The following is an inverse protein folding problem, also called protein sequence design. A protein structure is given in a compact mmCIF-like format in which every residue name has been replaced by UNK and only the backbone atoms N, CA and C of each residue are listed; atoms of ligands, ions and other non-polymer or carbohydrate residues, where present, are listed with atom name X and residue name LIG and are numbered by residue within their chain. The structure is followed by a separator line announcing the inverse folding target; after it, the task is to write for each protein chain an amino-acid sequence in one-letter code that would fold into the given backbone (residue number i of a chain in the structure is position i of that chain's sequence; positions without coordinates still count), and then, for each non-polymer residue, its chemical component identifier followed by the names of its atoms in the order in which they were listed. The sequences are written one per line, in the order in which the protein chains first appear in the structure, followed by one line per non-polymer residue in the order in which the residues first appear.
data_IF_460393545388
#
_entry.id   IF_460393545388
#
_cell.length_a   1.000
_cell.length_b   1.000
_cell.length_c   1.000
_cell.angle_alpha   90.00
_cell.angle_beta   90.00
_cell.angle_gamma   90.00
#
_symmetry.space_group_name_H-M   'P 1'
#
loop_
_entity.id
_entity.type
_entity.pdbx_description
1 polymer ?
#
# COMPACT_ATOMS: atom_id res chain seq x y z
N UNK A 1 6.46 -38.68 6.29
CA UNK A 1 5.36 -37.33 7.31
C UNK A 1 5.61 -36.54 6.16
N UNK A 2 4.22 -36.03 5.82
CA UNK A 2 4.16 -34.35 5.33
C UNK A 2 4.42 -33.89 5.29
N UNK A 3 5.84 -32.84 5.33
CA UNK A 3 5.49 -31.56 6.04
C UNK A 3 4.59 -30.43 6.49
N UNK A 4 3.97 -30.24 7.56
CA UNK A 4 3.02 -29.47 7.75
C UNK A 4 3.15 -27.98 7.21
N UNK A 5 2.29 -27.89 6.14
CA UNK A 5 2.23 -26.56 5.95
C UNK A 5 2.49 -25.01 6.99
N UNK A 6 2.93 -24.20 6.85
CA UNK A 6 2.91 -23.09 7.71
C UNK A 6 1.91 -22.26 7.70
N UNK A 7 1.82 -21.67 6.37
CA UNK A 7 0.95 -21.06 5.87
C UNK A 7 0.83 -21.46 4.47
N UNK A 8 -0.42 -20.69 3.88
CA UNK A 8 -1.35 -20.66 2.66
C UNK A 8 -2.08 -20.01 2.27
N UNK A 9 -2.36 -19.99 0.52
CA UNK A 9 -3.04 -18.89 0.17
C UNK A 9 -3.70 -19.23 -1.10
N UNK A 10 -5.18 -18.65 -0.62
CA UNK A 10 -6.21 -19.07 -1.73
C UNK A 10 -6.22 -18.51 -3.09
N UNK A 11 -6.44 -18.62 -3.98
CA UNK A 11 -6.84 -17.87 -5.15
C UNK A 11 -7.95 -18.02 -5.54
N UNK A 12 -8.76 -17.23 -5.73
CA UNK A 12 -10.41 -18.26 -6.20
C UNK A 12 -10.60 -17.20 -7.25
N UNK A 13 -11.78 -17.43 -7.80
CA UNK A 13 -12.50 -16.61 -9.17
C UNK A 13 -13.83 -17.40 -9.38
N UNK A 14 -14.77 -16.59 -10.10
CA UNK A 14 -16.04 -17.32 -10.14
C UNK A 14 -16.67 -16.13 -11.28
N UNK A 15 -17.04 -16.50 -12.57
CA UNK A 15 -17.30 -16.44 -13.28
C UNK A 15 -18.69 -16.77 -14.03
N UNK A 16 -19.43 -15.80 -14.76
CA UNK A 16 -20.93 -16.59 -15.73
C UNK A 16 -20.43 -15.35 -17.27
N UNK A 17 -21.31 -16.54 -18.10
CA UNK A 17 -21.06 -16.12 -19.66
C UNK A 17 -22.46 -15.45 -19.29
N UNK A 18 -22.86 -14.23 -19.26
CA UNK A 18 -24.18 -13.45 -18.93
C UNK A 18 -24.11 -13.61 -17.70
N UNK A 19 -25.25 -12.44 -17.58
CA UNK A 19 -25.61 -12.34 -15.79
C UNK A 19 -27.16 -12.03 -15.23
N UNK A 20 -27.97 -13.23 -15.15
CA UNK A 20 -27.49 -14.71 -14.75
C UNK A 20 -26.69 -15.62 -16.39
N UNK A 21 -26.24 -16.62 -16.48
CA UNK A 21 -25.51 -17.03 -17.41
C UNK A 21 -24.87 -18.70 -17.14
N UNK A 22 -24.56 -19.05 -17.84
CA UNK A 22 -23.58 -20.29 -17.79
C UNK A 22 -22.52 -19.90 -16.91
N UNK A 23 -22.40 -20.60 -15.74
CA UNK A 23 -21.42 -19.69 -14.26
C UNK A 23 -20.40 -21.19 -14.07
N UNK A 24 -19.08 -20.61 -13.63
CA UNK A 24 -18.28 -21.80 -13.45
C UNK A 24 -17.89 -21.13 -12.11
N UNK A 25 -16.93 -21.67 -11.28
CA UNK A 25 -15.59 -21.29 -10.55
C UNK A 25 -14.46 -21.99 -10.49
N UNK A 26 -13.48 -21.05 -10.02
CA UNK A 26 -12.00 -22.18 -10.02
C UNK A 26 -11.03 -21.61 -8.28
N UNK A 27 -10.62 -22.39 -8.09
CA UNK A 27 -10.43 -22.34 -6.77
C UNK A 27 -8.47 -23.26 -6.85
N UNK A 28 -7.42 -22.25 -6.09
CA UNK A 28 -6.04 -22.86 -6.08
C UNK A 28 -6.13 -22.65 -4.90
N UNK A 29 -5.00 -24.10 -3.93
CA UNK A 29 -4.82 -23.80 -2.75
C UNK A 29 -3.06 -23.59 -2.67
N UNK A 30 -2.21 -23.00 -2.49
CA UNK A 30 -0.95 -22.91 -2.40
C UNK A 30 -0.56 -22.65 -1.43
N UNK A 31 0.93 -23.16 -1.30
CA UNK A 31 2.16 -22.91 -0.57
C UNK A 31 2.55 -21.49 -0.24
N UNK A 32 1.91 -20.67 0.77
CA UNK A 32 2.79 -19.19 0.79
C UNK A 32 4.30 -18.75 0.82
N UNK A 33 4.70 -19.66 0.88
CA UNK A 33 6.59 -19.63 1.16
C UNK A 33 7.21 -20.18 -0.44
N UNK A 34 6.67 -21.06 -0.64
CA UNK A 34 7.39 -21.90 -2.11
C UNK A 34 6.39 -21.24 -3.14
N UNK A 35 4.93 -20.77 -3.42
CA UNK A 35 4.11 -20.47 -4.55
C UNK A 35 3.49 -21.07 -5.29
N UNK A 36 4.40 -23.05 -4.62
CA UNK A 36 3.52 -24.16 -5.06
C UNK A 36 2.32 -24.85 -4.84
N UNK A 37 1.54 -25.05 -5.99
CA UNK A 37 0.45 -25.38 -6.17
C UNK A 37 -0.02 -26.96 -5.01
N UNK A 38 -0.52 -26.65 -4.13
CA UNK A 38 -1.10 -27.70 -3.70
C UNK A 38 -2.62 -28.60 -4.18
N UNK A 39 -3.65 -28.12 -4.08
CA UNK A 39 -4.49 -28.68 -4.82
C UNK A 39 -5.46 -27.45 -5.62
N UNK A 40 -5.93 -27.97 -6.61
CA UNK A 40 -7.08 -27.03 -7.57
C UNK A 40 -8.41 -28.08 -7.27
N UNK A 41 -9.60 -26.76 -7.72
CA UNK A 41 -10.81 -27.32 -7.84
C UNK A 41 -11.34 -26.46 -9.28
N UNK A 42 -12.45 -26.81 -9.47
CA UNK A 42 -12.87 -26.09 -10.76
C UNK A 42 -14.42 -26.70 -11.15
N UNK A 43 -14.88 -26.65 -11.32
CA UNK A 43 -16.56 -26.32 -11.74
C UNK A 43 -17.92 -25.78 -12.22
N UNK A 44 -18.25 -26.34 -12.97
CA UNK A 44 -19.78 -25.32 -13.57
C UNK A 44 -20.93 -25.88 -12.36
N UNK A 45 -21.69 -24.49 -12.08
CA UNK A 45 -22.66 -24.09 -10.93
C UNK A 45 -23.92 -23.99 -12.27
N UNK A 46 -23.76 -24.43 -13.10
CA UNK A 46 -25.20 -24.15 -14.08
C UNK A 46 -25.07 -22.84 -14.54
N UNK A 47 -26.86 -22.25 -14.34
CA UNK A 47 -27.16 -21.05 -14.67
C UNK A 47 -27.20 -20.25 -12.98
N UNK A 48 -26.17 -19.21 -12.77
CA UNK A 48 -25.74 -18.23 -11.48
C UNK A 48 -25.43 -17.13 -12.27
N UNK A 49 -25.45 -15.77 -11.35
CA UNK A 49 -24.87 -14.75 -11.30
C UNK A 49 -23.17 -14.78 -11.13
N UNK A 50 -22.36 -13.67 -11.38
CA UNK A 50 -21.33 -13.69 -11.12
C UNK A 50 -20.37 -13.75 -9.67
N UNK A 51 -21.54 -12.88 -9.01
CA UNK A 51 -21.33 -13.15 -7.46
C UNK A 51 -21.76 -14.56 -7.03
N UNK A 52 -22.84 -14.89 -7.17
CA UNK A 52 -22.87 -16.40 -7.01
C UNK A 52 -21.84 -17.65 -7.15
N UNK A 53 -20.67 -17.45 -8.39
CA UNK A 53 -20.23 -17.80 -8.64
C UNK A 53 -18.72 -17.69 -7.83
N UNK A 54 -18.47 -16.32 -7.93
CA UNK A 54 -16.79 -16.12 -6.56
C UNK A 54 -17.15 -16.06 -4.94
N UNK A 55 -18.29 -16.43 -4.50
CA UNK A 55 -19.13 -17.02 -3.30
C UNK A 55 -18.51 -18.70 -3.23
N UNK A 56 -18.98 -19.29 -4.84
CA UNK A 56 -18.50 -20.49 -5.04
C UNK A 56 -17.40 -20.78 -4.95
N UNK A 57 -16.54 -20.08 -5.51
CA UNK A 57 -15.05 -20.29 -5.52
C UNK A 57 -14.26 -19.84 -4.56
N UNK A 58 -14.64 -18.98 -3.50
CA UNK A 58 -13.78 -19.35 -2.20
C UNK A 58 -14.57 -20.10 -1.31
N UNK A 59 -15.99 -20.91 -1.14
CA UNK A 59 -16.36 -22.00 -0.81
C UNK A 59 -15.27 -23.00 -1.18
N UNK A 60 -15.00 -23.25 -2.08
CA UNK A 60 -14.05 -24.64 -2.43
C UNK A 60 -12.86 -24.57 -2.53
N UNK A 61 -12.14 -23.31 -2.72
CA UNK A 61 -10.74 -23.10 -1.79
C UNK A 61 -10.83 -23.52 -0.15
N UNK A 62 -11.93 -22.68 0.32
CA UNK A 62 -12.07 -22.91 1.73
C UNK A 62 -11.96 -24.26 1.99
N UNK A 63 -13.19 -25.43 1.73
CA UNK A 63 -12.69 -26.72 1.45
C UNK A 63 -11.43 -27.50 1.01
N UNK A 64 -10.85 -26.96 0.20
CA UNK A 64 -9.34 -27.97 -0.55
C UNK A 64 -8.39 -27.18 0.63
N UNK A 65 -8.84 -26.21 1.69
CA UNK A 65 -7.54 -25.39 2.70
C UNK A 65 -7.86 -27.03 4.16
N UNK A 66 -9.09 -27.08 4.56
CA UNK A 66 -9.64 -28.08 5.14
C UNK A 66 -9.35 -29.62 4.86
N UNK A 67 -9.18 -29.74 3.70
CA UNK A 67 -8.84 -31.33 3.18
C UNK A 67 -7.26 -31.17 3.14
N UNK A 68 -6.17 -30.59 2.92
CA UNK A 68 -4.76 -30.67 2.93
C UNK A 68 -4.25 -29.41 3.56
N UNK A 69 -4.15 -28.60 4.24
CA UNK A 69 -3.55 -27.88 5.02
C UNK A 69 -4.83 -27.15 6.11
N UNK A 70 -5.10 -27.75 6.92
CA UNK A 70 -6.65 -27.31 8.29
C UNK A 70 -5.52 -26.47 9.39
N UNK A 71 -4.39 -26.86 9.57
CA UNK A 71 -3.38 -26.37 10.55
C UNK A 71 -2.43 -24.94 10.38
N UNK A 72 -2.70 -24.55 8.95
CA UNK A 72 -1.67 -23.94 8.41
C UNK A 72 -2.45 -22.33 8.50
N UNK A 73 -1.58 -20.95 9.04
CA UNK A 73 -2.32 -20.07 8.38
C UNK A 73 -2.80 -19.48 7.16
N UNK A 74 -3.98 -19.23 6.97
CA UNK A 74 -4.86 -18.74 5.79
C UNK A 74 -4.67 -17.77 5.39
N UNK A 75 -4.43 -17.20 4.28
CA UNK A 75 -4.51 -15.51 3.10
C UNK A 75 -5.94 -16.62 1.95
N UNK A 76 -7.00 -15.39 2.11
CA UNK A 76 -7.47 -15.76 0.88
C UNK A 76 -7.64 -14.57 -0.17
N UNK A 77 -6.95 -14.63 -1.39
CA UNK A 77 -6.84 -13.36 -2.49
C UNK A 77 -7.78 -14.04 -3.41
N UNK A 78 -8.39 -12.73 -4.25
CA UNK A 78 -9.68 -12.71 -4.92
C UNK A 78 -10.06 -11.53 -5.57
N UNK A 79 -10.44 -11.57 -6.94
CA UNK A 79 -10.28 -10.03 -7.79
C UNK A 79 -11.64 -9.69 -7.38
N UNK A 80 -12.81 -10.59 -6.79
CA UNK A 80 -13.87 -9.69 -6.47
C UNK A 80 -14.04 -8.85 -5.04
N UNK A 81 -14.20 -7.92 -5.41
CA UNK A 81 -14.01 -6.73 -3.95
C UNK A 81 -14.69 -6.78 -3.51
N UNK A 82 -16.16 -7.31 -4.17
CA UNK A 82 -17.40 -7.32 -3.11
C UNK A 82 -17.56 -8.76 -2.35
N UNK A 83 -16.53 -9.61 -2.74
CA UNK A 83 -16.78 -10.60 -1.73
C UNK A 83 -16.06 -10.06 -0.89
N UNK A 84 -14.21 -10.13 -1.05
CA UNK A 84 -13.71 -9.45 -0.02
C UNK A 84 -13.96 -8.54 1.48
N UNK A 85 -14.37 -7.73 0.78
CA UNK A 85 -15.24 -6.62 1.62
C UNK A 85 -16.38 -6.78 2.43
N UNK A 86 -17.41 -7.98 2.03
CA UNK A 86 -18.44 -8.75 2.78
C UNK A 86 -17.66 -9.53 3.34
N UNK A 87 -16.69 -10.79 3.20
CA UNK A 87 -16.41 -11.71 4.06
C UNK A 87 -15.17 -11.07 5.20
N UNK A 88 -14.55 -9.60 4.70
CA UNK A 88 -13.67 -8.89 5.81
C UNK A 88 -14.53 -8.25 6.89
N UNK A 89 -16.27 -8.03 6.47
CA UNK A 89 -17.45 -7.62 7.57
C UNK A 89 -17.27 -6.00 7.32
N UNK A 90 -16.48 -5.79 6.29
CA UNK A 90 -16.45 -4.10 5.85
C UNK A 90 -17.91 -3.53 5.17
N UNK A 91 -18.13 -4.52 4.24
CA UNK A 91 -19.55 -4.31 3.65
C UNK A 91 -20.66 -5.51 4.25
N UNK A 92 -21.70 -4.69 4.21
CA UNK A 92 -22.96 -5.40 4.55
C UNK A 92 -23.64 -6.09 3.40
N UNK A 93 -23.94 -7.36 3.63
CA UNK A 93 -24.31 -8.87 2.94
C UNK A 93 -25.91 -7.94 2.87
N UNK A 94 -26.24 -7.18 1.74
CA UNK A 94 -27.79 -7.16 1.20
C UNK A 94 -28.42 -8.03 0.65
N UNK A 95 -27.89 -8.93 -0.33
CA UNK A 95 -28.67 -9.33 -1.30
C UNK A 95 -29.20 -10.74 -0.91
N UNK A 96 -29.96 -11.36 -0.67
CA UNK A 96 -30.95 -12.47 -0.03
C UNK A 96 -29.69 -13.84 -1.04
N UNK A 97 -30.00 -14.26 -1.89
CA UNK A 97 -28.64 -15.32 -2.41
C UNK A 97 -27.36 -15.31 -1.83
N UNK A 98 -26.65 -14.03 -1.75
CA UNK A 98 -25.34 -13.86 -1.23
C UNK A 98 -25.63 -14.60 0.32
N UNK A 99 -26.58 -13.72 1.50
CA UNK A 99 -26.21 -14.40 2.60
C UNK A 99 -26.17 -16.05 3.30
N UNK A 100 -26.84 -16.97 2.55
CA UNK A 100 -26.44 -18.51 2.71
C UNK A 100 -24.81 -18.11 2.17
N UNK A 101 -24.13 -18.28 1.21
CA UNK A 101 -22.94 -18.18 0.83
C UNK A 101 -22.25 -17.65 1.52
N UNK A 102 -21.87 -16.45 1.63
CA UNK A 102 -21.01 -15.69 2.93
C UNK A 102 -21.42 -16.54 4.23
N UNK A 103 -22.54 -17.05 4.76
CA UNK A 103 -22.63 -17.64 6.07
C UNK A 103 -21.91 -18.98 5.72
N UNK A 104 -21.84 -19.90 4.65
CA UNK A 104 -21.08 -20.90 4.58
C UNK A 104 -19.81 -20.58 4.53
N UNK A 105 -19.00 -19.74 3.37
CA UNK A 105 -17.92 -19.32 3.21
C UNK A 105 -17.33 -18.92 4.92
N UNK A 106 -17.76 -18.41 5.86
CA UNK A 106 -17.49 -17.66 7.29
C UNK A 106 -17.98 -19.01 8.75
N UNK A 107 -18.61 -20.17 8.11
CA UNK A 107 -18.16 -21.01 8.87
C UNK A 107 -17.13 -22.25 8.19
N UNK A 108 -16.75 -21.91 7.63
CA UNK A 108 -15.35 -22.88 6.61
C UNK A 108 -14.16 -21.98 6.90
N UNK A 109 -14.23 -20.83 7.30
CA UNK A 109 -13.24 -19.79 7.52
C UNK A 109 -12.42 -19.88 8.85
N UNK A 110 -11.32 -20.11 9.15
CA UNK A 110 -10.77 -20.67 10.30
C UNK A 110 -10.33 -19.22 11.03
N UNK A 111 -10.19 -19.36 12.12
CA UNK A 111 -10.39 -17.99 12.68
C UNK A 111 -9.18 -16.84 12.30
N UNK A 112 -8.63 -16.28 12.16
CA UNK A 112 -7.60 -15.19 11.52
C UNK A 112 -7.33 -15.45 10.12
N UNK A 113 -7.88 -15.56 9.73
CA UNK A 113 -8.28 -16.11 8.29
C UNK A 113 -8.32 -14.31 7.25
N UNK A 114 -7.12 -14.15 6.80
CA UNK A 114 -7.08 -12.91 6.12
C UNK A 114 -8.00 -12.66 4.75
N UNK A 115 -8.30 -11.55 4.26
CA UNK A 115 -9.46 -11.80 2.72
C UNK A 115 -8.80 -10.66 2.13
N UNK A 116 -7.66 -10.78 0.97
CA UNK A 116 -7.54 -9.65 0.17
C UNK A 116 -7.88 -9.74 -1.22
N UNK A 117 -7.83 -8.11 -1.53
CA UNK A 117 -8.27 -8.00 -3.07
C UNK A 117 -6.67 -7.96 -3.70
N UNK A 118 -6.85 -8.48 -4.46
CA UNK A 118 -5.97 -8.80 -5.67
C UNK A 118 -6.33 -8.48 -7.59
N UNK A 119 -5.48 -7.40 -7.21
CA UNK A 119 -5.96 -7.19 -9.48
C UNK A 119 -6.12 -8.46 -10.07
N UNK A 120 -7.27 -8.55 -11.60
CA UNK A 120 -7.19 -9.78 -11.90
C UNK A 120 -6.36 -10.32 -12.50
N UNK A 121 -4.95 -9.52 -12.66
CA UNK A 121 -3.92 -9.99 -13.42
C UNK A 121 -2.92 -10.41 -12.81
N UNK A 122 -3.25 -10.74 -11.19
CA UNK A 122 -2.59 -11.20 -10.17
C UNK A 122 -3.39 -12.50 -9.81
N UNK A 123 -4.51 -12.91 -10.55
CA UNK A 123 -5.72 -14.17 -9.95
C UNK A 123 -5.90 -15.15 -11.54
N UNK A 124 -4.50 -14.96 -12.84
CA UNK A 124 -4.70 -15.68 -13.27
C UNK A 124 -4.56 -17.08 -13.59
N UNK A 125 -4.65 -17.38 -12.58
CA UNK A 125 -4.80 -19.43 -12.41
C UNK A 125 -5.81 -19.44 -11.65
N UNK A 126 -6.77 -19.30 -10.85
CA UNK A 126 -7.91 -19.30 -10.65
C UNK A 126 -8.94 -18.76 -12.21
N UNK A 127 -8.67 -17.73 -12.50
CA UNK A 127 -9.32 -17.31 -13.84
C UNK A 127 -9.48 -18.74 -15.42
N UNK A 128 -7.76 -19.42 -15.36
CA UNK A 128 -7.25 -19.77 -16.06
C UNK A 128 -8.96 -21.65 -15.73
N UNK A 129 -8.30 -21.91 -15.06
CA UNK A 129 -9.01 -23.39 -14.30
C UNK A 129 -10.47 -23.10 -14.45
N UNK A 130 -11.33 -21.68 -14.06
CA UNK A 130 -12.72 -21.32 -14.25
C UNK A 130 -13.19 -21.68 -15.68
N UNK A 131 -12.65 -20.75 -16.78
CA UNK A 131 -12.57 -20.56 -18.22
C UNK A 131 -12.41 -21.75 -18.80
N UNK A 132 -11.54 -22.93 -18.44
CA UNK A 132 -11.29 -24.26 -18.94
C UNK A 132 -12.81 -24.92 -18.68
N UNK A 133 -13.22 -24.83 -17.08
CA UNK A 133 -14.26 -25.56 -16.91
C UNK A 133 -15.86 -24.80 -17.67
N UNK A 134 -15.99 -23.87 -18.03
CA UNK A 134 -16.87 -23.36 -18.92
C UNK A 134 -16.70 -23.90 -20.06
N UNK A 135 -15.51 -23.43 -20.89
CA UNK A 135 -15.26 -24.19 -22.16
C UNK A 135 -15.57 -25.87 -22.48
N UNK A 136 -15.10 -26.45 -21.22
CA UNK A 136 -15.18 -27.93 -21.43
C UNK A 136 -16.92 -28.10 -21.48
N UNK A 137 -17.71 -27.65 -20.50
CA UNK A 137 -19.27 -27.42 -20.48
C UNK A 137 -19.33 -27.25 -21.96
N UNK A 138 -18.94 -26.09 -22.55
CA UNK A 138 -19.92 -25.42 -24.12
C UNK A 138 -19.37 -26.68 -24.78
N UNK A 139 -18.54 -27.66 -24.91
CA UNK A 139 -18.45 -29.01 -25.87
C UNK A 139 -16.78 -28.24 -26.61
N UNK A 140 -16.26 -27.10 -25.95
CA UNK A 140 -15.46 -26.65 -26.59
C UNK A 140 -13.94 -27.60 -26.94
N UNK A 141 -12.63 -27.77 -27.50
CA UNK A 141 -11.96 -28.45 -27.25
C UNK A 141 -11.12 -28.49 -26.24
N UNK A 142 -10.80 -28.86 -25.26
CA UNK A 142 -9.64 -28.42 -23.98
C UNK A 142 -8.66 -28.69 -24.72
N UNK A 143 -7.76 -27.72 -24.39
CA UNK A 143 -6.25 -27.86 -24.88
C UNK A 143 -5.84 -28.33 -23.54
N UNK A 144 -5.12 -29.69 -23.69
CA UNK A 144 -4.91 -30.26 -22.48
C UNK A 144 -3.85 -29.30 -21.42
N UNK A 145 -3.88 -29.02 -20.39
CA UNK A 145 -2.43 -28.26 -20.26
C UNK A 145 -1.68 -29.27 -20.18
N UNK A 146 -0.27 -28.69 -20.45
CA UNK A 146 1.05 -29.95 -21.16
C UNK A 146 1.35 -29.68 -19.37
N UNK A 147 1.53 -30.87 -18.75
CA UNK A 147 2.46 -30.84 -17.21
C UNK A 147 3.77 -30.45 -17.41
N UNK A 148 3.74 -29.47 -17.36
CA UNK A 148 5.44 -29.39 -17.53
C UNK A 148 6.00 -30.49 -16.43
N UNK A 149 6.89 -31.02 -16.23
CA UNK A 149 8.00 -31.79 -15.50
C UNK A 149 9.24 -30.47 -16.01
N UNK A 150 9.79 -30.05 -14.78
CA UNK A 150 10.91 -29.38 -14.58
C UNK A 150 12.21 -30.05 -14.98
N UNK A 151 11.59 -29.80 -16.34
CA UNK A 151 12.78 -29.50 -17.21
C UNK A 151 14.24 -28.44 -17.27
N UNK A 152 15.30 -28.21 -16.72
CA UNK A 152 16.23 -27.35 -16.39
C UNK A 152 16.62 -26.82 -17.71
N UNK A 153 15.14 -26.16 -18.18
CA UNK A 153 14.98 -25.34 -19.41
C UNK A 153 15.72 -24.03 -19.33
N UNK A 154 16.98 -23.35 -20.28
CA UNK A 154 17.55 -22.52 -20.75
C UNK A 154 16.55 -21.01 -20.31
N UNK A 155 17.19 -20.53 -18.85
CA UNK A 155 16.60 -19.17 -19.03
C UNK A 155 16.17 -18.35 -20.08
N UNK A 156 15.06 -18.46 -20.35
CA UNK A 156 14.77 -17.34 -21.42
C UNK A 156 15.41 -15.81 -21.17
N UNK A 157 16.24 -15.27 -22.13
CA UNK A 157 16.42 -13.90 -21.27
C UNK A 157 14.54 -13.38 -20.96
N UNK A 158 15.26 -12.84 -19.70
CA UNK A 158 14.29 -11.61 -18.96
C UNK A 158 13.87 -10.79 -20.41
N UNK A 159 12.67 -10.47 -20.83
CA UNK A 159 11.95 -9.72 -21.59
C UNK A 159 12.64 -8.35 -21.24
N UNK A 160 12.98 -7.51 -22.02
CA UNK A 160 13.33 -5.99 -21.83
C UNK A 160 11.94 -5.85 -21.33
N UNK A 161 12.40 -4.82 -19.61
CA UNK A 161 11.25 -4.25 -18.98
C UNK A 161 11.06 -3.26 -19.79
N UNK A 162 9.21 -2.81 -20.61
CA UNK A 162 9.10 -1.96 -20.94
C UNK A 162 9.53 -0.78 -20.83
N UNK A 163 10.28 -0.13 -22.33
CA UNK A 163 10.54 1.64 -22.26
C UNK A 163 9.44 2.20 -20.98
N UNK A 164 9.62 2.58 -19.45
CA UNK A 164 8.71 3.17 -18.43
C UNK A 164 9.07 4.57 -19.23
N UNK A 165 9.53 5.06 -20.01
CA UNK A 165 9.92 6.48 -19.96
C UNK A 165 10.62 7.23 -18.87
N UNK A 166 11.30 8.23 -18.87
CA UNK A 166 11.34 9.30 -18.18
C UNK A 166 10.51 9.60 -16.65
N UNK A 167 11.03 8.73 -15.25
CA UNK A 167 10.37 8.83 -14.28
C UNK A 167 10.24 10.70 -14.09
N UNK A 168 9.44 11.37 -13.31
CA UNK A 168 9.59 11.97 -12.17
C UNK A 168 9.86 11.46 -10.89
N UNK A 169 11.08 12.03 -10.62
CA UNK A 169 11.80 11.42 -9.29
C UNK A 169 11.45 12.68 -8.10
N UNK A 170 10.73 12.19 -7.07
CA UNK A 170 10.87 13.20 -5.83
C UNK A 170 12.01 12.25 -5.05
N UNK A 171 12.86 13.66 -4.60
CA UNK A 171 13.74 13.10 -3.43
C UNK A 171 13.33 13.99 -1.82
N UNK A 172 12.50 13.31 -1.21
CA UNK A 172 11.58 13.69 0.07
C UNK A 172 12.73 13.61 1.27
N UNK A 173 12.82 14.84 1.82
CA UNK A 173 13.60 15.19 2.72
C UNK A 173 12.79 15.88 3.81
N UNK A 174 12.75 14.69 5.09
CA UNK A 174 11.92 15.01 6.43
C UNK A 174 12.72 16.28 6.88
N UNK A 175 11.97 17.54 7.63
CA UNK A 175 12.43 18.45 8.19
C UNK A 175 13.56 17.72 9.22
N UNK A 176 14.46 19.06 9.67
CA UNK A 176 15.68 18.58 10.88
C UNK A 176 14.64 18.66 12.26
N UNK A 177 15.61 18.65 13.68
CA UNK A 177 14.93 18.40 14.70
C UNK A 177 14.54 19.49 15.01
N UNK A 178 12.97 19.66 15.65
CA UNK A 178 12.67 20.95 16.70
C UNK A 178 12.12 20.45 17.89
N UNK A 179 12.10 21.11 18.73
CA UNK A 179 11.88 21.39 20.07
C UNK A 179 10.72 20.02 20.41
N UNK A 180 9.92 20.13 19.38
CA UNK A 180 8.72 19.52 19.23
C UNK A 180 8.70 18.07 18.74
N UNK A 181 9.81 17.66 18.16
CA UNK A 181 10.23 16.31 17.73
C UNK A 181 11.16 15.84 18.86
N UNK A 182 11.89 16.50 19.51
CA UNK A 182 12.66 15.59 20.61
C UNK A 182 11.69 15.14 21.64
N UNK A 183 10.58 16.14 21.99
CA UNK A 183 9.77 16.03 23.44
C UNK A 183 8.53 14.91 22.39
N UNK A 184 8.81 14.62 21.27
CA UNK A 184 8.13 13.43 20.22
C UNK A 184 6.17 13.96 21.04
N UNK A 185 6.10 15.79 20.86
CA UNK A 185 5.11 16.17 20.56
C UNK A 185 4.02 16.04 19.14
N UNK A 186 3.12 15.88 18.58
CA UNK A 186 2.10 16.37 17.79
C UNK A 186 2.42 17.73 16.90
N UNK A 187 2.67 17.95 16.24
CA UNK A 187 3.01 19.45 15.14
C UNK A 187 2.70 19.68 14.31
N UNK A 188 1.38 20.10 13.80
CA UNK A 188 0.59 19.72 12.78
C UNK A 188 0.60 21.24 11.97
N UNK A 189 -0.22 21.99 11.71
CA UNK A 189 -0.76 23.32 10.67
C UNK A 189 -1.30 23.98 11.65
N UNK A 190 -2.11 23.51 12.35
CA UNK A 190 -3.05 24.35 13.53
C UNK A 190 -2.54 24.69 14.65
N UNK A 191 -1.65 24.02 15.11
CA UNK A 191 -0.41 24.64 16.06
C UNK A 191 0.89 25.66 16.26
N UNK A 192 1.75 25.55 17.75
CA UNK A 192 2.96 26.39 17.14
C UNK A 192 3.31 25.90 16.32
N UNK A 193 4.29 26.81 15.19
CA UNK A 193 5.15 26.50 14.00
C UNK A 193 6.49 26.58 14.50
N UNK A 194 7.25 25.37 15.10
CA UNK A 194 8.34 25.95 15.54
C UNK A 194 9.42 25.65 14.39
N UNK A 195 10.67 26.47 14.63
CA UNK A 195 11.72 26.46 13.65
C UNK A 195 12.46 24.87 14.74
N UNK A 196 13.50 24.90 13.57
CA UNK A 196 14.40 23.88 13.84
C UNK A 196 15.18 24.35 14.98
N UNK A 197 15.84 23.91 15.97
CA UNK A 197 16.41 23.26 16.95
C UNK A 197 18.35 23.54 16.13
N UNK A 198 19.95 23.68 17.05
CA UNK A 198 20.52 23.69 16.78
C UNK A 198 21.59 22.35 16.09
N UNK A 199 20.39 21.03 16.66
CA UNK A 199 20.45 19.59 16.24
C UNK A 199 19.97 19.51 14.68
N UNK A 200 18.69 20.18 14.40
CA UNK A 200 18.18 20.10 13.08
C UNK A 200 18.84 20.70 12.27
N UNK A 201 19.16 22.00 12.13
CA UNK A 201 20.28 22.88 11.55
C UNK A 201 21.42 21.77 11.27
N UNK A 202 22.00 21.14 12.28
CA UNK A 202 23.20 20.55 11.69
C UNK A 202 22.51 19.52 11.06
N UNK A 203 21.77 18.64 10.90
CA UNK A 203 21.19 17.32 10.59
C UNK A 203 21.07 18.08 8.82
N UNK A 204 20.29 18.85 9.03
CA UNK A 204 19.52 19.20 7.38
C UNK A 204 20.87 19.50 6.51
N UNK A 205 22.06 20.59 7.18
CA UNK A 205 23.23 20.22 6.72
C UNK A 205 24.04 19.36 6.30
N UNK A 206 23.94 18.38 7.03
CA UNK A 206 25.04 17.10 6.77
C UNK A 206 24.45 16.78 5.41
N UNK A 207 22.81 16.35 5.56
CA UNK A 207 21.99 16.07 4.16
C UNK A 207 22.20 16.83 3.36
N UNK A 208 22.13 18.08 3.04
CA UNK A 208 22.50 19.01 2.40
C UNK A 208 24.11 18.79 1.58
N UNK A 209 24.90 18.48 2.30
CA UNK A 209 26.09 17.93 2.23
C UNK A 209 26.54 16.86 1.31
N UNK A 210 25.63 15.94 1.39
CA UNK A 210 25.37 14.55 1.38
C UNK A 210 24.81 14.23 -0.14
N UNK A 211 23.99 15.56 -0.33
CA UNK A 211 23.52 16.29 -1.21
C UNK A 211 23.96 16.36 -2.59
N UNK A 212 24.74 17.20 -2.05
CA UNK A 212 25.29 18.08 -3.19
C UNK A 212 26.09 17.45 -4.13
N UNK A 213 26.67 16.74 -4.49
CA UNK A 213 27.32 15.42 -5.48
C UNK A 213 26.26 15.50 -6.46
N UNK A 214 24.80 15.64 -6.23
CA UNK A 214 23.81 15.01 -7.24
C UNK A 214 22.70 16.71 -7.48
N UNK A 215 23.54 18.05 -6.86
CA UNK A 215 22.80 18.98 -6.98
C UNK A 215 22.56 19.09 -8.83
N UNK A 216 23.44 19.25 -9.98
CA UNK A 216 22.99 19.14 -11.04
C UNK A 216 22.62 18.26 -11.52
N UNK A 217 22.02 16.89 -11.16
CA UNK A 217 20.73 16.04 -11.86
C UNK A 217 19.25 16.86 -10.79
N UNK A 218 19.08 17.67 -10.12
CA UNK A 218 18.25 17.96 -9.13
C UNK A 218 17.59 19.16 -9.65
N UNK A 219 16.39 19.30 -10.10
CA UNK A 219 15.73 20.46 -10.97
C UNK A 219 15.09 21.25 -10.76
N UNK A 220 14.33 21.14 -9.34
CA UNK A 220 13.63 22.06 -8.46
C UNK A 220 13.46 21.63 -6.63
N UNK A 221 14.16 22.70 -5.91
CA UNK A 221 13.71 22.18 -4.76
C UNK A 221 12.28 23.16 -4.30
N UNK A 222 11.84 22.05 -3.81
CA UNK A 222 10.25 22.48 -3.06
C UNK A 222 9.91 22.54 -1.51
N UNK A 223 9.37 23.34 -0.97
CA UNK A 223 8.92 22.90 0.65
C UNK A 223 7.77 22.96 1.00
N UNK A 224 7.35 22.09 2.00
CA UNK A 224 5.45 22.64 2.38
C UNK A 224 5.85 23.87 3.14
N UNK A 225 4.92 25.11 3.67
CA UNK A 225 4.97 25.97 3.85
C UNK A 225 5.10 26.40 5.38
N UNK A 226 5.30 25.16 6.06
CA UNK A 226 5.86 25.41 7.87
C UNK A 226 7.23 25.30 7.66
N UNK A 227 7.33 26.79 9.34
CA UNK A 227 8.58 27.00 9.71
C UNK A 227 10.08 26.28 9.29
N UNK A 228 9.58 24.87 9.79
CA UNK A 228 10.74 24.15 10.21
C UNK A 228 11.20 23.45 8.89
N UNK A 229 10.14 23.32 7.87
CA UNK A 229 10.36 22.92 6.60
C UNK A 229 11.17 23.57 5.76
N UNK A 230 10.58 25.36 5.38
CA UNK A 230 10.97 26.19 4.75
C UNK A 230 12.34 26.72 5.37
N UNK A 231 12.96 26.50 6.80
CA UNK A 231 13.78 26.78 7.11
C UNK A 231 15.27 25.60 6.78
N UNK A 232 14.44 24.32 7.29
CA UNK A 232 15.33 23.29 6.06
C UNK A 232 15.60 23.28 4.65
N UNK A 233 14.28 23.68 3.97
CA UNK A 233 14.79 23.64 2.54
C UNK A 233 15.63 25.15 2.28
N UNK A 234 16.25 26.28 3.29
CA UNK A 234 16.72 27.36 3.07
C UNK A 234 18.27 27.03 2.87
N UNK A 235 18.35 25.95 4.57
CA UNK A 235 19.68 25.62 4.26
C UNK A 235 19.98 24.31 2.98
N UNK A 236 19.42 23.47 2.28
CA UNK A 236 19.38 22.84 1.37
C UNK A 236 19.55 23.89 0.31
N UNK A 237 18.22 25.15 -0.02
CA UNK A 237 18.91 25.89 -0.86
C UNK A 237 20.49 26.84 -0.76
N UNK A 238 20.47 26.71 0.03
CA UNK A 238 21.92 27.51 0.58
C UNK A 238 23.10 26.59 -0.41
N UNK A 239 23.35 25.37 0.46
CA UNK A 239 24.34 24.59 -0.45
C UNK A 239 24.32 23.33 -1.84
N UNK A 240 22.99 23.66 -2.31
CA UNK A 240 22.51 22.97 -3.60
C UNK A 240 22.48 24.34 -4.84
N UNK A 241 22.57 25.16 -4.16
CA UNK A 241 22.61 26.78 -4.89
C UNK A 241 21.18 26.56 -5.69
N UNK A 242 20.15 26.41 -4.75
CA UNK A 242 18.55 26.36 -5.66
C UNK A 242 17.53 27.11 -4.62
N UNK A 243 16.90 28.10 -5.70
CA UNK A 243 15.93 28.54 -5.01
C UNK A 243 14.53 27.68 -4.50
N UNK A 244 13.55 27.97 -3.42
CA UNK A 244 12.71 27.32 -3.01
C UNK A 244 11.72 27.67 -3.44
N UNK A 245 10.82 26.93 -3.89
CA UNK A 245 9.26 27.03 -4.09
C UNK A 245 8.55 26.61 -3.31
N UNK A 246 7.29 26.99 -2.64
CA UNK A 246 6.10 26.29 -1.55
C UNK A 246 5.29 25.51 -2.50
N UNK A 247 4.91 24.59 -1.72
CA UNK A 247 3.81 23.28 -2.20
C UNK A 247 3.01 23.58 -1.05
N UNK A 248 1.77 23.99 -0.83
CA UNK A 248 1.12 23.88 0.14
C UNK A 248 0.90 22.62 0.30
N UNK A 249 -0.19 21.36 -0.67
CA UNK A 249 -0.35 20.23 0.12
C UNK A 249 0.70 18.89 0.14
N UNK A 250 2.31 19.60 0.47
CA UNK A 250 2.67 19.14 1.80
C UNK A 250 3.21 19.24 2.84
N UNK A 251 2.03 19.95 3.25
CA UNK A 251 2.32 20.09 4.91
C UNK A 251 1.60 19.64 5.89
N UNK A 252 2.13 19.37 6.70
CA UNK A 252 1.79 18.27 7.71
C UNK A 252 0.69 17.82 8.40
N UNK A 253 -0.02 17.15 8.16
CA UNK A 253 -1.75 16.58 8.78
C UNK A 253 -2.18 18.20 10.27
N UNK A 254 -3.00 18.56 9.94
CA UNK A 254 -3.89 19.35 11.15
C UNK A 254 -4.04 18.33 12.31
N UNK A 255 -3.45 18.86 13.68
CA UNK A 255 -3.47 17.54 14.92
C UNK A 255 -4.91 18.42 15.34
N UNK A 256 -5.38 19.99 15.61
CA UNK A 256 -6.30 20.22 16.27
C UNK A 256 -5.84 20.28 17.08
N UNK A 257 -6.54 19.75 18.29
CA UNK A 257 -6.50 19.99 19.93
C UNK A 257 -5.08 19.12 20.52
N UNK A 258 -5.09 18.31 19.60
CA UNK A 258 -3.58 17.47 19.57
C UNK A 258 -2.15 18.15 19.79
N UNK A 259 -1.86 19.45 18.69
CA UNK A 259 -1.16 20.02 18.70
C UNK A 259 -0.39 20.49 20.02
N UNK A 260 0.88 20.03 20.02
CA UNK A 260 1.61 20.34 21.18
C UNK A 260 1.93 19.40 22.45
N UNK A 261 0.86 18.14 22.15
CA UNK A 261 0.60 16.96 23.38
C UNK A 261 1.25 16.31 22.76
N UNK A 262 1.97 15.64 23.66
CA UNK A 262 2.79 14.36 22.95
C UNK A 262 1.49 12.88 23.13
N UNK A 263 2.23 11.55 23.05
CA UNK A 263 0.87 10.76 22.68
C UNK A 263 0.62 10.42 23.66
N UNK A 264 0.88 10.30 24.88
CA UNK A 264 0.26 9.95 26.30
C UNK A 264 -0.32 11.07 26.77
N UNK A 265 -0.06 12.42 26.45
CA UNK A 265 -0.69 13.23 27.24
C UNK A 265 -2.17 13.87 26.00
N UNK A 266 -2.31 13.02 24.83
CA UNK A 266 -3.45 12.76 24.40
C UNK A 266 -4.62 11.43 24.25
N UNK A 267 -3.70 10.78 24.57
CA UNK A 267 -4.05 8.91 25.60
C UNK A 267 -4.75 9.58 26.58
N UNK A 268 -4.23 10.47 27.75
CA UNK A 268 -4.99 11.13 28.64
C UNK A 268 -6.25 12.09 28.69
N UNK A 269 -6.11 12.75 28.19
CA UNK A 269 -6.82 14.17 27.68
C UNK A 269 -7.95 14.01 26.39
N UNK A 270 -8.07 13.01 25.40
CA UNK A 270 -8.29 12.70 24.67
C UNK A 270 -8.64 11.07 24.21
N UNK A 271 -8.95 10.53 24.91
CA UNK A 271 -8.78 9.15 24.92
C UNK A 271 -9.90 8.24 23.31
N UNK A 272 -11.30 9.34 23.64
CA UNK A 272 -11.89 8.66 22.96
C UNK A 272 -11.60 9.04 21.18
N UNK A 273 -11.11 10.55 21.13
CA UNK A 273 -10.92 11.14 20.30
C UNK A 273 -10.04 10.60 19.74
N UNK A 274 -8.80 10.00 20.14
CA UNK A 274 -7.50 9.17 19.96
C UNK A 274 -8.27 8.01 19.17
N UNK A 275 -8.76 7.25 20.09
CA UNK A 275 -9.11 5.94 19.62
C UNK A 275 -10.16 6.28 18.54
N UNK A 276 -10.90 6.91 18.13
CA UNK A 276 -11.50 7.05 17.14
C UNK A 276 -11.01 7.51 15.80
N UNK A 277 -9.84 8.53 16.11
CA UNK A 277 -9.21 8.65 15.20
C UNK A 277 -8.15 7.59 14.41
N UNK A 278 -7.39 6.86 15.56
CA UNK A 278 -7.05 5.16 15.38
C UNK A 278 -7.79 3.98 14.41
N UNK A 279 -9.05 4.18 14.88
CA UNK A 279 -9.93 3.21 14.31
C UNK A 279 -10.32 3.39 13.05
N UNK A 280 -10.65 5.08 12.40
CA UNK A 280 -11.12 4.90 11.01
C UNK A 280 -10.39 6.20 10.39
N UNK A 281 -9.82 5.89 9.01
CA UNK A 281 -9.23 7.11 8.35
C UNK A 281 -9.81 8.35 7.95
N UNK A 282 -11.21 8.45 7.49
CA UNK A 282 -11.92 9.01 7.97
C UNK A 282 -12.17 10.40 8.93
N UNK A 283 -12.22 10.06 10.29
CA UNK A 283 -11.63 10.81 11.63
C UNK A 283 -11.15 11.40 11.40
N UNK A 284 -11.93 13.03 11.94
CA UNK A 284 -11.00 14.13 12.19
C UNK A 284 -10.32 14.66 13.47
N UNK A 285 -9.09 14.49 14.25
CA UNK A 285 -9.00 15.43 15.16
C UNK A 285 -9.91 16.44 15.94
N UNK A 286 -10.32 16.44 17.00
CA UNK A 286 -11.30 17.20 17.35
C UNK A 286 -10.31 18.99 17.31
N UNK A 287 -11.68 20.28 17.26
CA UNK A 287 -10.72 21.13 16.68
C UNK A 287 -9.74 21.73 15.22
N UNK A 288 -10.22 20.90 14.86
CA UNK A 288 -10.07 21.40 13.08
C UNK A 288 -8.95 20.51 12.62
N UNK A 289 -8.55 19.31 13.42
CA UNK A 289 -7.54 18.31 12.83
C UNK A 289 -8.08 17.61 11.27
N UNK A 290 -7.19 17.20 9.92
CA UNK A 290 -7.62 16.51 9.30
C UNK A 290 -7.49 15.16 9.74
N UNK A 291 -8.22 14.41 8.80
CA UNK A 291 -8.31 12.78 8.78
C UNK A 291 -7.04 12.49 7.78
N UNK A 292 -6.92 11.13 7.90
CA UNK A 292 -5.76 11.01 7.12
C UNK A 292 -6.30 10.70 5.98
N UNK A 293 -7.24 10.17 5.79
CA UNK A 293 -7.97 10.32 3.94
C UNK A 293 -7.99 11.85 3.66
N UNK A 294 -8.36 12.63 4.47
CA UNK A 294 -8.17 14.08 3.85
C UNK A 294 -6.88 15.12 3.57
N UNK A 295 -5.79 14.03 4.28
CA UNK A 295 -4.13 14.28 4.21
C UNK A 295 -4.02 13.38 2.77
N UNK A 296 -4.23 12.70 2.61
CA UNK A 296 -4.16 11.46 1.56
C UNK A 296 -4.53 12.30 0.21
N UNK A 297 -5.77 12.73 -0.07
CA UNK A 297 -5.99 13.14 -1.02
C UNK A 297 -5.29 14.52 -1.29
N UNK A 298 -4.81 15.31 -0.61
CA UNK A 298 -4.19 16.61 -0.42
C UNK A 298 -2.82 16.11 -0.72
N UNK A 299 -2.11 15.29 -0.38
CA UNK A 299 -0.95 15.21 -0.83
C UNK A 299 -0.84 14.28 -2.36
N UNK A 300 -1.77 13.47 -2.63
CA UNK A 300 -2.08 12.89 -3.61
C UNK A 300 -1.99 14.25 -4.81
N UNK A 301 -3.09 15.24 -4.54
CA UNK A 301 -3.21 16.03 -5.50
C UNK A 301 -1.80 17.16 -6.02
N UNK A 302 -1.03 17.29 -4.90
CA UNK A 302 0.35 18.15 -4.61
C UNK A 302 1.68 16.87 -5.42
N UNK A 303 1.67 15.27 -5.30
CA UNK A 303 2.24 14.87 -6.54
C UNK A 303 1.86 14.84 -7.63
N UNK A 304 0.42 15.01 -7.67
CA UNK A 304 0.06 14.83 -9.04
C UNK A 304 0.63 16.13 -9.83
N UNK A 305 0.65 17.12 -9.02
CA UNK A 305 0.97 18.44 -9.31
C UNK A 305 2.54 18.46 -9.36
N UNK A 306 3.11 17.85 -9.11
CA UNK A 306 4.56 18.05 -9.24
C UNK A 306 4.82 17.58 -10.14
N UNK A 307 4.45 16.15 -10.62
CA UNK A 307 4.57 15.16 -11.76
C UNK A 307 4.46 15.77 -12.88
N UNK A 308 3.18 16.99 -13.06
CA UNK A 308 2.52 17.54 -14.19
C UNK A 308 3.76 18.81 -14.53
N UNK A 309 4.10 19.57 -13.30
CA UNK A 309 5.26 20.83 -13.17
C UNK A 309 6.67 20.29 -13.82
N UNK A 310 6.84 18.88 -13.60
CA UNK A 310 8.02 18.73 -13.55
C UNK A 310 8.20 17.35 -14.25
N UNK A 311 7.57 16.88 -15.50
CA UNK A 311 7.38 15.40 -16.10
C UNK A 311 9.09 15.40 -16.52
N UNK A 312 9.19 14.14 -16.22
CA UNK A 312 11.40 13.34 -16.52
C UNK A 312 11.89 14.06 -15.64
N UNK A 313 11.86 14.96 -14.88
CA UNK A 313 12.50 15.53 -13.59
C UNK A 313 13.01 15.14 -12.37
N UNK A 314 13.88 15.11 -11.66
CA UNK A 314 14.22 15.30 -10.24
C UNK A 314 14.16 16.61 -9.54
N UNK A 315 12.92 16.38 -8.64
CA UNK A 315 12.29 17.14 -7.87
C UNK A 315 12.77 16.81 -6.23
N UNK A 316 14.17 18.08 -5.77
CA UNK A 316 13.68 18.10 -4.41
C UNK A 316 12.48 18.28 -3.55
N UNK A 317 12.07 17.73 -2.26
CA UNK A 317 10.82 18.15 -1.96
C UNK A 317 11.00 17.99 -0.21
N UNK A 318 10.78 18.86 0.58
CA UNK A 318 10.87 19.49 2.24
C UNK A 318 9.81 18.94 2.72
N UNK A 319 9.39 18.34 3.64
CA UNK A 319 8.37 17.75 3.97
C UNK A 319 8.18 17.57 5.39
N UNK A 320 7.70 16.66 5.91
CA UNK A 320 7.03 16.05 7.29
C UNK A 320 6.32 14.54 6.80
N UNK A 321 6.41 13.95 8.39
CA UNK A 321 6.77 12.27 8.31
C UNK A 321 5.34 12.07 7.44
N UNK A 322 3.79 12.41 7.93
CA UNK A 322 2.57 12.02 7.00
C UNK A 322 2.32 12.39 5.56
N UNK A 323 3.15 13.21 5.26
CA UNK A 323 2.98 13.40 3.58
C UNK A 323 4.09 12.47 2.98
N UNK A 324 5.10 12.24 3.54
CA UNK A 324 6.57 11.08 3.00
C UNK A 324 5.38 9.36 3.14
N UNK A 325 5.11 9.30 4.45
CA UNK A 325 4.60 8.29 4.24
C UNK A 325 3.19 7.87 3.64
N UNK A 326 2.64 8.92 3.05
CA UNK A 326 1.49 8.84 1.83
C UNK A 326 2.02 8.95 0.84
N UNK A 327 2.95 9.44 0.24
CA UNK A 327 4.11 9.38 -0.92
C UNK A 327 4.50 7.90 -1.03
N UNK A 328 4.92 7.39 -0.29
CA UNK A 328 5.69 5.91 0.18
C UNK A 328 4.37 4.91 -0.19
N UNK A 329 3.40 5.31 0.72
CA UNK A 329 2.77 4.09 0.65
C UNK A 329 1.67 4.19 -1.10
N UNK A 330 2.21 5.41 -1.54
CA UNK A 330 1.14 5.86 -2.85
C UNK A 330 2.05 4.58 -3.72
N UNK A 331 3.35 5.00 -3.65
CA UNK A 331 4.23 4.34 -4.37
C UNK A 331 4.10 2.83 -4.67
N UNK A 332 3.89 2.34 -3.41
CA UNK A 332 4.09 1.03 -3.19
C UNK A 332 2.54 0.30 -3.09
N UNK A 333 1.54 0.72 -3.42
CA UNK A 333 0.55 1.03 -3.61
C UNK A 333 -0.08 -0.09 -2.18
N UNK A 334 -0.05 0.53 -1.10
CA UNK A 334 0.14 -0.21 0.38
C UNK A 334 -1.12 0.29 0.64
N UNK A 335 -2.33 -0.42 1.81
CA UNK A 335 -3.35 -0.02 2.43
C UNK A 335 -2.64 1.41 3.24
N UNK A 336 -3.54 1.52 3.49
CA UNK A 336 -3.75 2.91 4.79
C UNK A 336 -2.85 2.47 5.95
N UNK A 337 -3.07 1.70 6.42
CA UNK A 337 -2.91 1.08 7.58
C UNK A 337 -1.41 1.30 7.60
N UNK A 338 -0.54 0.95 6.27
CA UNK A 338 0.96 0.87 6.12
C UNK A 338 1.42 2.19 7.05
N UNK A 339 0.81 3.41 6.84
CA UNK A 339 1.27 4.78 7.59
C UNK A 339 1.86 4.62 9.22
N UNK A 340 1.15 4.16 9.57
CA UNK A 340 1.16 3.71 11.07
C UNK A 340 3.09 3.26 10.81
N UNK A 341 3.15 1.98 10.37
CA UNK A 341 4.25 1.23 10.17
C UNK A 341 5.67 1.57 9.32
N UNK A 342 5.64 3.01 9.13
CA UNK A 342 6.56 3.81 8.53
C UNK A 342 7.04 4.78 9.35
N UNK A 343 8.51 4.32 10.01
CA UNK A 343 9.23 5.47 10.55
C UNK A 343 10.63 6.77 9.78
N UNK A 344 10.13 7.65 10.09
CA UNK A 344 10.84 8.61 9.61
C UNK A 344 11.73 9.71 10.50
N UNK A 345 13.74 9.58 10.26
CA UNK A 345 14.16 10.22 11.55
C UNK A 345 14.30 11.53 10.67
N UNK A 346 14.01 12.68 11.44
CA UNK A 346 14.64 13.68 10.78
C UNK A 346 15.84 14.25 9.89
N UNK A 347 15.55 15.06 8.93
CA UNK A 347 16.42 15.13 7.88
C UNK A 347 16.97 13.82 7.17
N UNK A 348 15.91 12.71 7.08
CA UNK A 348 16.05 11.58 6.41
C UNK A 348 15.55 11.89 4.91
N UNK A 349 16.36 11.23 4.18
CA UNK A 349 15.82 11.43 2.81
C UNK A 349 15.37 9.63 2.25
N UNK A 350 13.68 10.01 1.16
CA UNK A 350 13.33 9.11 1.01
C UNK A 350 12.88 9.33 -0.39
N UNK A 351 13.62 8.08 -1.53
CA UNK A 351 13.68 8.86 -2.86
C UNK A 351 12.34 7.04 -3.67
N UNK A 352 10.94 8.40 -4.41
CA UNK A 352 10.18 7.47 -5.11
C UNK A 352 10.29 8.26 -6.54
N UNK A 353 9.61 7.31 -7.10
CA UNK A 353 9.89 7.69 -8.86
C UNK A 353 8.13 7.14 -9.33
N UNK A 354 7.86 7.91 -10.29
CA UNK A 354 6.45 7.87 -10.84
C UNK A 354 6.63 8.16 -12.55
N UNK A 355 6.40 7.27 -13.22
CA UNK A 355 6.88 7.12 -14.56
C UNK A 355 5.57 7.22 -15.32
N UNK A 356 5.53 7.74 -16.55
CA UNK A 356 4.77 8.29 -17.51
C UNK A 356 3.36 7.32 -17.04
N UNK A 357 3.45 5.79 -17.69
CA UNK A 357 1.94 5.08 -18.01
C UNK A 357 1.89 4.67 -16.44
N UNK A 358 1.69 5.37 -15.32
CA UNK A 358 1.15 5.22 -14.01
C UNK A 358 2.13 4.08 -13.07
N UNK A 359 3.16 3.59 -13.06
CA UNK A 359 4.22 2.79 -12.22
C UNK A 359 4.83 3.91 -11.37
N UNK A 360 4.85 3.08 -10.43
CA UNK A 360 5.97 3.90 -9.42
C UNK A 360 7.04 2.38 -8.89
N UNK A 361 8.33 3.86 -8.18
CA UNK A 361 8.87 3.03 -7.42
C UNK A 361 10.05 3.59 -6.43
N UNK A 362 9.66 2.40 -5.11
CA UNK A 362 10.73 3.51 -3.93
C UNK A 362 11.78 2.89 -4.21
N UNK A 363 12.79 3.64 -4.22
CA UNK A 363 14.39 3.53 -4.21
C UNK A 363 15.02 3.44 -3.26
N UNK A 364 14.70 4.25 -2.21
CA UNK A 364 15.21 4.31 -0.95
C UNK A 364 14.08 5.26 -0.28
N UNK A 365 14.10 4.81 1.44
CA UNK A 365 13.69 5.05 2.65
C UNK A 365 14.39 5.37 3.84
N UNK A 366 13.90 6.63 4.19
CA UNK A 366 14.47 7.01 5.72
C UNK A 366 16.14 6.58 5.71
N UNK A 367 17.09 7.06 4.64
CA UNK A 367 18.24 7.00 4.55
C UNK A 367 18.79 8.48 5.33
N UNK A 368 20.39 8.70 5.82
CA UNK A 368 20.84 9.76 6.51
C UNK A 368 22.32 9.51 6.60
N UNK A 369 22.75 10.62 6.41
CA UNK A 369 24.61 10.47 5.61
C UNK A 369 25.23 9.52 6.80
N UNK A 370 24.82 9.45 7.97
CA UNK A 370 25.23 8.93 9.11
C UNK A 370 24.96 7.33 9.14
N UNK A 371 26.16 6.50 9.45
CA UNK A 371 25.35 4.78 9.69
C UNK A 371 24.77 4.61 11.11
N UNK A 372 24.60 5.61 12.23
CA UNK A 372 23.76 5.30 12.86
C UNK A 372 21.96 4.96 12.94
N UNK A 373 21.95 5.74 11.54
CA UNK A 373 20.69 5.12 11.01
C UNK A 373 20.04 4.11 11.02
N UNK A 374 20.89 2.90 10.94
CA UNK A 374 20.40 1.86 10.73
C UNK A 374 19.76 0.81 12.20
N UNK A 375 20.13 1.42 13.12
CA UNK A 375 19.59 0.90 14.46
C UNK A 375 18.54 1.62 15.51
N UNK A 376 17.66 2.56 14.53
CA UNK A 376 16.93 3.48 15.22
C UNK A 376 17.00 4.52 16.20
N UNK A 377 18.67 4.61 16.88
CA UNK A 377 19.00 5.30 17.76
C UNK A 377 19.49 6.45 17.80
#
# INVERSE_FOLDING_TARGET
MTDAYTSVVIEADGGSRGNPGAAAYGAVLKDATTGAVIAEAAETIGVATNNVAEYRGLIAGLELYHDHAPEADLEVRMDSKLVVEQMSGRWKIKHPDMKPLASAAHRLAPFGTTFTWIPREQNKHADRILNAALDAAAGKPVKAARTATPEQGERKPLRPLPEMGEPTTLILVRHGETAHTKDRRFSGTGGDDPGLDADGEAQVRATAEWLAPLARDIDALVSSPLRRTRESAAILGEVLGMEVAIEEGLAEAAFGVWDGLTFAEVQEAHADDLDAWLGAFDVEPTGGGESLETVDNRVRRARDRLIAAYPGKTVLAVTHVTPITVLVRLALGAPMESLFKLQLAPASVTVVSWYPEGQSTLRMFNARPTEAAFLGR
#
